data_IF_950278966343
#
_entry.id   IF_950278966343
#
_cell.length_a   1.000
_cell.length_b   1.000
_cell.length_c   1.000
_cell.angle_alpha   90.00
_cell.angle_beta   90.00
_cell.angle_gamma   90.00
#
_symmetry.space_group_name_H-M   'P 1'
#
loop_
_entity.id
_entity.type
_entity.pdbx_description
1 polymer ?
#
# COMPACT_ATOMS: atom_id res chain seq x y z
N UNK A 1 4.75 -13.34 -22.10
CA UNK A 1 3.95 -13.17 -21.27
C UNK A 1 4.19 -12.32 -20.39
N UNK A 2 3.58 -11.46 -20.07
CA UNK A 2 4.45 -10.71 -18.64
C UNK A 2 4.28 -11.11 -17.64
N UNK A 3 4.89 -10.82 -16.59
CA UNK A 3 5.16 -11.10 -15.13
C UNK A 3 4.01 -10.48 -14.32
N UNK A 4 4.24 -9.31 -14.62
CA UNK A 4 2.93 -8.61 -13.63
C UNK A 4 2.07 -7.23 -14.12
N UNK A 5 0.52 -7.21 -14.55
CA UNK A 5 0.20 -6.07 -15.17
C UNK A 5 -0.22 -5.07 -13.83
N UNK A 6 -0.09 -4.01 -14.17
CA UNK A 6 -1.00 -3.11 -13.84
C UNK A 6 -2.58 -2.64 -13.85
N UNK A 7 -3.43 -2.85 -12.90
CA UNK A 7 -5.22 -2.57 -13.39
C UNK A 7 -4.96 -0.57 -12.62
N UNK A 8 -4.91 0.24 -13.50
CA UNK A 8 -5.20 1.49 -13.07
C UNK A 8 -6.08 2.00 -13.35
N UNK A 9 -6.68 2.89 -12.04
CA UNK A 9 -7.83 3.51 -11.65
C UNK A 9 -9.12 2.67 -12.33
N UNK A 10 -8.96 1.52 -11.90
CA UNK A 10 -10.17 0.30 -12.21
C UNK A 10 -11.05 -0.21 -10.69
N UNK A 11 -12.37 -0.01 -10.68
CA UNK A 11 -13.04 -0.44 -9.35
C UNK A 11 -12.65 -1.84 -9.01
N UNK A 12 -12.89 -2.41 -7.98
CA UNK A 12 -13.24 -3.49 -7.15
C UNK A 12 -13.75 -4.81 -8.06
N UNK A 13 -14.43 -4.13 -8.31
CA UNK A 13 -15.55 -5.35 -9.81
C UNK A 13 -14.68 -5.55 -10.85
N UNK A 14 -14.53 -4.12 -11.53
CA UNK A 14 -13.72 -4.63 -12.78
C UNK A 14 -12.07 -5.00 -12.65
N UNK A 15 -11.37 -4.93 -11.30
CA UNK A 15 -10.49 -5.82 -10.81
C UNK A 15 -10.72 -7.67 -11.06
N UNK A 16 -11.94 -7.70 -10.00
CA UNK A 16 -12.44 -8.96 -10.27
C UNK A 16 -12.85 -9.83 -11.71
N UNK A 17 -13.23 -9.21 -12.32
CA UNK A 17 -13.60 -9.02 -13.86
C UNK A 17 -12.38 -9.66 -14.70
N UNK A 18 -10.91 -8.69 -14.36
CA UNK A 18 -9.94 -8.39 -14.76
C UNK A 18 -9.46 -10.44 -14.22
N UNK A 19 -8.87 -10.28 -12.81
CA UNK A 19 -9.05 -11.80 -12.38
C UNK A 19 -9.44 -12.78 -12.75
N UNK A 20 -10.77 -12.56 -13.54
CA UNK A 20 -11.56 -13.30 -14.10
C UNK A 20 -10.68 -14.00 -15.45
N UNK A 21 -10.60 -12.93 -15.95
CA UNK A 21 -10.20 -13.11 -17.35
C UNK A 21 -8.56 -13.91 -17.65
N UNK A 22 -7.60 -13.04 -16.35
CA UNK A 22 -6.39 -13.51 -16.87
C UNK A 22 -6.47 -15.24 -16.40
N UNK A 23 -7.30 -15.73 -15.55
CA UNK A 23 -7.10 -17.00 -15.35
C UNK A 23 -5.90 -17.46 -14.68
N UNK A 24 -4.92 -16.59 -13.86
CA UNK A 24 -3.89 -16.93 -13.13
C UNK A 24 -2.77 -16.99 -13.89
N UNK A 25 -2.69 -16.62 -15.48
CA UNK A 25 -1.25 -16.66 -16.44
C UNK A 25 -0.54 -15.83 -16.38
N UNK A 26 -0.72 -14.57 -15.43
CA UNK A 26 0.12 -13.67 -14.86
C UNK A 26 -0.23 -12.86 -13.58
N UNK A 27 0.36 -12.35 -12.86
CA UNK A 27 0.12 -11.53 -11.99
C UNK A 27 -0.91 -10.19 -11.94
N UNK A 28 -1.78 -9.57 -10.92
CA UNK A 28 -2.60 -8.60 -11.06
C UNK A 28 -2.01 -7.67 -10.10
N UNK A 29 -1.43 -6.37 -10.09
CA UNK A 29 -1.61 -5.09 -9.31
C UNK A 29 -2.60 -4.51 -9.75
N UNK A 30 -3.45 -3.99 -8.30
CA UNK A 30 -4.74 -2.47 -8.51
C UNK A 30 -3.78 -1.47 -8.11
N UNK A 31 -3.97 -0.33 -9.10
CA UNK A 31 -3.62 0.90 -8.73
C UNK A 31 -4.33 2.10 -9.14
N UNK A 32 -4.54 3.24 -8.27
CA UNK A 32 -5.04 4.78 -8.67
C UNK A 32 -6.10 4.95 -7.39
N UNK A 33 -6.04 6.08 -6.88
CA UNK A 33 -6.95 6.19 -5.53
C UNK A 33 -7.32 5.53 -4.51
N UNK A 34 -6.05 4.13 -4.25
CA UNK A 34 -6.56 3.12 -3.37
C UNK A 34 -5.81 3.90 -2.00
N UNK A 35 -6.92 3.45 -0.84
CA UNK A 35 -6.04 4.01 0.71
C UNK A 35 -6.30 3.21 1.66
N UNK A 36 -6.25 3.15 2.51
CA UNK A 36 -6.56 1.72 4.19
C UNK A 36 -7.74 1.80 4.21
N UNK A 37 -8.71 2.82 3.98
CA UNK A 37 -9.99 2.48 3.95
C UNK A 37 -10.52 1.13 3.28
N UNK A 38 -10.87 1.60 1.37
CA UNK A 38 -10.86 1.03 0.68
C UNK A 38 -10.25 -0.32 0.10
N UNK A 39 -8.39 -0.39 0.62
CA UNK A 39 -8.00 -1.57 0.24
C UNK A 39 -8.72 -3.25 0.22
N UNK A 40 -9.60 -3.20 1.53
CA UNK A 40 -9.76 -4.21 1.91
C UNK A 40 -10.71 -5.13 0.37
N UNK A 41 -11.74 -4.14 0.36
CA UNK A 41 -12.40 -4.13 -1.06
C UNK A 41 -11.82 -4.56 -2.44
N UNK A 42 -10.71 -3.99 -2.52
CA UNK A 42 -9.83 -3.78 -3.66
C UNK A 42 -8.72 -5.39 -3.42
N UNK A 43 -8.21 -5.75 -2.13
CA UNK A 43 -8.15 -7.20 -2.12
C UNK A 43 -9.13 -8.22 -2.29
N UNK A 44 -10.18 -8.25 -2.02
CA UNK A 44 -11.38 -9.20 -2.10
C UNK A 44 -11.54 -9.25 -3.78
N UNK A 45 -11.06 -8.31 -4.60
CA UNK A 45 -11.30 -8.87 -5.64
C UNK A 45 -10.04 -9.91 -6.10
N UNK A 46 -9.62 -10.56 -5.79
CA UNK A 46 -8.69 -11.60 -6.03
C UNK A 46 -7.42 -11.11 -6.54
N UNK A 47 -6.86 -9.62 -6.92
CA UNK A 47 -5.55 -9.29 -7.06
C UNK A 47 -4.66 -9.69 -6.46
N UNK A 48 -3.55 -9.53 -7.02
CA UNK A 48 -2.08 -10.29 -6.18
C UNK A 48 -1.01 -8.69 -5.16
N UNK A 49 -1.86 -7.71 -5.78
CA UNK A 49 -1.01 -6.48 -5.20
C UNK A 49 -1.70 -5.29 -5.15
N UNK A 50 -1.61 -4.39 -4.31
CA UNK A 50 -2.25 -3.31 -4.58
C UNK A 50 -1.43 -1.79 -4.39
N UNK A 51 -0.81 -1.02 -5.14
CA UNK A 51 -0.16 -0.08 -5.17
C UNK A 51 -0.61 1.34 -4.35
N UNK A 52 -0.15 1.51 -3.07
CA UNK A 52 -0.64 2.53 -2.55
C UNK A 52 0.29 3.85 -2.19
N UNK A 53 0.12 4.70 -3.60
CA UNK A 53 0.48 6.04 -3.04
C UNK A 53 1.03 6.73 -1.74
N UNK A 54 -0.31 6.49 -1.60
CA UNK A 54 -0.64 7.59 0.04
C UNK A 54 0.51 7.35 0.93
N UNK A 55 1.28 5.90 1.39
CA UNK A 55 1.91 5.12 2.23
C UNK A 55 3.15 5.86 1.96
N UNK A 56 3.53 6.99 1.02
CA UNK A 56 5.29 7.57 1.24
C UNK A 56 4.78 8.89 0.67
N UNK A 57 4.62 9.35 -0.39
CA UNK A 57 4.01 10.95 -0.61
C UNK A 57 3.00 11.83 0.34
N UNK A 58 2.14 10.84 1.22
CA UNK A 58 1.38 11.11 2.21
C UNK A 58 1.00 11.14 3.53
N UNK A 59 2.06 9.84 4.06
CA UNK A 59 2.36 9.00 5.12
C UNK A 59 1.97 10.13 6.30
N UNK A 60 1.16 10.01 7.88
CA UNK A 60 1.35 10.83 8.48
C UNK A 60 1.89 10.78 9.12
N UNK A 61 2.59 11.90 9.71
CA UNK A 61 3.96 12.09 10.72
C UNK A 61 4.01 11.72 12.40
N UNK A 62 4.93 10.71 12.90
CA UNK A 62 5.11 9.95 13.86
C UNK A 62 5.33 10.70 15.05
N UNK A 63 4.71 11.33 15.81
CA UNK A 63 5.31 12.59 17.04
C UNK A 63 6.08 11.45 17.76
N UNK A 64 7.67 11.63 17.97
CA UNK A 64 8.73 11.11 18.64
C UNK A 64 9.42 12.30 19.72
N UNK A 65 9.14 12.38 20.95
CA UNK A 65 10.34 12.99 22.13
C UNK A 65 11.38 12.33 22.71
N UNK A 66 12.39 12.89 22.96
CA UNK A 66 13.22 12.21 23.66
C UNK A 66 13.25 12.68 24.91
N UNK A 67 13.41 12.19 25.92
CA UNK A 67 13.77 13.17 27.50
C UNK A 67 15.23 12.08 27.80
N UNK A 68 15.74 13.01 27.90
CA UNK A 68 17.47 12.97 28.57
C UNK A 68 17.66 13.94 29.90
N UNK A 69 18.40 13.28 30.71
CA UNK A 69 18.35 13.77 32.27
C UNK A 69 20.35 13.31 31.77
N UNK A 70 20.93 14.63 31.48
CA UNK A 70 22.51 14.89 31.77
C UNK A 70 22.61 14.93 33.37
N UNK A 71 23.42 13.57 33.73
CA UNK A 71 23.86 13.64 34.66
C UNK A 71 25.62 14.57 34.80
N UNK A 72 25.95 15.74 35.14
CA UNK A 72 27.06 16.41 34.96
C UNK A 72 27.81 15.60 35.87
N UNK A 73 29.11 15.08 35.76
CA UNK A 73 30.23 14.92 36.47
C UNK A 73 30.95 16.34 36.67
N UNK A 74 30.98 16.28 38.19
CA UNK A 74 31.68 17.83 38.58
C UNK A 74 33.13 17.01 38.82
N UNK A 75 33.67 17.94 38.15
CA UNK A 75 35.07 17.54 37.72
C UNK A 75 36.00 18.40 39.44
N UNK A 76 36.77 17.14 39.75
CA UNK A 76 36.91 17.94 41.15
C UNK A 76 38.65 18.57 40.94
#
# INVERSE_FOLDING_TARGET
>A
SPDLVLLDNMSPDQCREAVTFVAGRFKLEASGGITIENARAYAESGVDYLAIGALTHSAPVLDIGLDMNLETRSEK
#
